data_IF_545680252818
#
_entry.id   IF_545680252818
#
_cell.length_a   1.000
_cell.length_b   1.000
_cell.length_c   1.000
_cell.angle_alpha   90.00
_cell.angle_beta   90.00
_cell.angle_gamma   90.00
#
_symmetry.space_group_name_H-M   'P 1'
#
loop_
_entity.id
_entity.type
_entity.pdbx_description
1 polymer ?
#
# COMPACT_ATOMS: atom_id res chain seq x y z
N UNK A 1 6.42 12.71 -0.75
CA UNK A 1 7.40 12.21 0.35
C UNK A 1 8.47 11.48 -1.30
N UNK A 2 9.63 12.29 -0.38
CA UNK A 2 10.48 11.17 -1.07
C UNK A 2 10.64 9.99 -0.53
N UNK A 3 11.27 9.33 -1.26
CA UNK A 3 12.23 7.85 -0.45
C UNK A 3 13.67 8.68 -0.78
N UNK A 4 14.12 8.74 0.27
CA UNK A 4 15.62 8.95 0.48
C UNK A 4 16.54 7.98 1.02
N UNK A 5 17.47 7.51 -0.37
CA UNK A 5 18.44 6.78 0.16
C UNK A 5 19.56 7.17 0.87
N UNK A 6 20.22 6.40 1.34
CA UNK A 6 21.46 6.45 2.49
C UNK A 6 21.79 5.22 2.69
N UNK A 7 23.21 4.66 2.70
CA UNK A 7 24.12 3.84 3.36
C UNK A 7 25.05 4.07 4.60
N UNK A 8 24.96 3.90 5.21
CA UNK A 8 25.73 4.10 6.59
C UNK A 8 26.90 3.26 6.64
N UNK A 9 28.14 2.91 6.44
CA UNK A 9 28.99 2.67 6.78
C UNK A 9 29.84 2.85 8.00
N UNK A 10 29.00 2.82 8.74
CA UNK A 10 30.06 2.79 10.44
C UNK A 10 30.05 1.29 10.97
N UNK A 11 31.37 0.98 10.55
CA UNK A 11 32.21 -0.34 10.91
C UNK A 11 32.12 -1.53 10.17
N UNK A 12 32.06 -1.23 8.88
CA UNK A 12 32.78 -1.86 8.19
C UNK A 12 32.24 -3.35 7.55
N UNK A 13 31.18 -3.86 8.12
CA UNK A 13 30.23 -4.73 7.80
C UNK A 13 29.68 -4.45 6.14
N UNK A 14 29.78 -4.39 5.43
CA UNK A 14 29.02 -4.53 4.14
C UNK A 14 27.95 -5.52 4.48
N UNK A 15 26.28 -5.96 4.58
CA UNK A 15 25.17 -6.11 4.73
C UNK A 15 25.33 -6.77 3.05
N UNK A 16 25.96 -7.78 2.49
CA UNK A 16 25.31 -8.29 0.85
C UNK A 16 24.28 -9.35 1.35
N UNK A 17 23.09 -8.44 0.65
CA UNK A 17 22.29 -9.60 0.40
C UNK A 17 22.39 -9.65 -0.98
N UNK A 18 23.06 -11.05 -1.30
CA UNK A 18 23.32 -11.63 -2.83
C UNK A 18 22.15 -12.31 -3.12
N UNK A 19 20.89 -11.51 -3.47
CA UNK A 19 20.67 -12.17 -4.63
C UNK A 19 20.30 -11.24 -5.76
N UNK A 20 20.34 -11.56 -7.35
CA UNK A 20 20.56 -11.23 -8.29
C UNK A 20 19.21 -10.28 -8.46
N UNK A 21 19.50 -9.31 -8.31
CA UNK A 21 18.05 -8.32 -9.00
C UNK A 21 17.73 -7.69 -7.77
N UNK A 22 18.33 -7.25 -6.47
CA UNK A 22 17.35 -6.72 -5.42
C UNK A 22 18.81 -5.30 -5.25
N UNK A 23 17.87 -4.68 -5.28
CA UNK A 23 18.50 -2.85 -4.38
C UNK A 23 17.78 -2.35 -4.24
N UNK A 24 17.39 -1.57 -2.77
CA UNK A 24 17.78 -1.52 -1.92
C UNK A 24 17.33 -0.14 -1.60
N UNK A 25 17.49 -0.18 -0.29
CA UNK A 25 17.80 0.52 0.96
C UNK A 25 17.78 1.31 1.56
N UNK A 26 16.92 1.67 1.89
CA UNK A 26 16.63 3.13 2.74
C UNK A 26 17.22 3.50 3.94
N UNK A 27 18.07 4.24 4.24
CA UNK A 27 18.65 4.39 5.39
C UNK A 27 17.75 5.72 6.06
N UNK A 28 18.08 5.03 7.73
CA UNK A 28 17.34 6.12 8.92
C UNK A 28 18.28 7.14 8.78
N UNK A 29 17.63 8.63 8.82
CA UNK A 29 18.44 9.22 9.83
C UNK A 29 17.60 9.68 11.41
N UNK A 30 18.51 9.13 12.31
CA UNK A 30 18.09 9.25 13.46
C UNK A 30 17.44 10.54 14.11
N UNK A 31 17.21 11.40 13.68
CA UNK A 31 16.49 12.86 13.84
C UNK A 31 15.14 13.17 12.69
N UNK A 32 14.98 12.15 11.85
CA UNK A 32 13.39 12.24 11.52
C UNK A 32 12.05 11.24 12.15
N UNK A 33 11.27 11.17 12.37
CA UNK A 33 10.51 10.49 12.74
C UNK A 33 10.24 9.12 11.33
N UNK A 34 10.63 8.34 12.47
CA UNK A 34 10.74 6.98 12.08
C UNK A 34 9.73 6.66 10.50
N UNK A 35 10.50 6.54 8.65
CA UNK A 35 10.66 6.20 8.01
C UNK A 35 10.72 5.39 7.61
N UNK A 36 10.24 4.09 7.44
CA UNK A 36 10.12 2.78 7.13
C UNK A 36 11.66 2.31 6.20
N UNK A 37 11.86 1.46 6.19
CA UNK A 37 12.53 0.75 5.01
C UNK A 37 11.97 -0.08 4.28
N UNK A 38 12.67 0.36 3.15
CA UNK A 38 11.65 -0.57 1.90
C UNK A 38 12.53 -0.77 0.50
N UNK A 39 12.61 -2.21 0.03
CA UNK A 39 13.25 -2.74 -0.49
C UNK A 39 12.68 -3.10 -2.12
N UNK A 40 13.67 -2.14 -3.05
CA UNK A 40 12.79 -2.35 -4.69
C UNK A 40 13.79 -3.42 -5.61
N UNK A 41 13.17 -3.99 -6.16
CA UNK A 41 14.05 -4.85 -7.29
C UNK A 41 14.10 -4.31 -8.63
N UNK A 42 15.74 -3.76 -9.00
CA UNK A 42 15.98 -3.30 -10.02
C UNK A 42 16.23 -3.92 -11.11
N UNK A 43 15.62 -4.26 -12.32
CA UNK A 43 16.20 -5.11 -13.77
C UNK A 43 17.56 -4.71 -13.79
N UNK A 44 17.86 -5.94 -14.47
CA UNK A 44 19.58 -5.48 -14.78
C UNK A 44 20.14 -5.13 -15.88
N UNK A 45 19.21 -3.86 -16.25
CA UNK A 45 19.95 -2.80 -17.02
C UNK A 45 20.95 -2.15 -16.76
N UNK A 46 22.06 -2.34 -17.45
CA UNK A 46 23.58 -1.92 -16.94
C UNK A 46 23.72 -0.53 -16.88
N UNK A 47 23.12 0.76 -17.07
CA UNK A 47 23.18 1.54 -17.42
C UNK A 47 22.66 2.21 -15.63
N UNK A 48 21.57 2.15 -15.05
CA UNK A 48 21.05 2.95 -14.23
C UNK A 48 20.48 2.58 -12.63
N UNK A 49 21.74 1.83 -12.09
CA UNK A 49 21.77 1.77 -10.25
C UNK A 49 21.65 2.73 -10.03
N UNK A 50 20.97 3.71 -9.21
CA UNK A 50 21.61 4.46 -8.09
C UNK A 50 22.64 4.33 -7.30
N UNK A 51 23.68 5.15 -7.37
CA UNK A 51 25.10 5.48 -6.37
C UNK A 51 24.39 5.41 -5.32
N UNK A 52 25.03 4.79 -3.95
CA UNK A 52 24.94 4.71 -2.68
C UNK A 52 25.24 6.19 -2.23
N UNK A 53 24.00 6.61 -1.24
CA UNK A 53 23.71 7.64 -1.32
C UNK A 53 23.15 8.72 -1.98
N UNK A 54 22.70 8.11 -3.01
CA UNK A 54 21.83 8.62 -3.84
C UNK A 54 20.55 8.83 -3.31
N UNK A 55 20.04 10.40 -3.69
CA UNK A 55 18.54 11.20 -3.24
C UNK A 55 17.78 10.74 -4.44
N UNK A 56 16.54 10.12 -4.35
CA UNK A 56 15.28 10.23 -5.37
C UNK A 56 14.58 10.85 -5.65
N UNK A 57 14.66 11.97 -6.33
CA UNK A 57 13.80 12.80 -6.14
C UNK A 57 12.00 12.86 -7.14
N UNK A 58 10.60 13.17 -6.88
CA UNK A 58 10.03 13.26 -7.54
C UNK A 58 10.44 13.75 -8.91
N UNK A 59 11.79 13.96 -10.06
CA UNK A 59 12.09 14.22 -11.13
C UNK A 59 12.02 12.64 -12.11
N UNK A 60 12.21 11.65 -11.67
CA UNK A 60 11.57 10.23 -12.06
C UNK A 60 10.62 9.59 -12.44
N UNK A 61 9.85 10.91 -12.50
CA UNK A 61 8.40 10.21 -12.81
C UNK A 61 7.93 11.57 -14.14
N UNK A 62 7.44 11.13 -14.89
CA UNK A 62 7.39 11.70 -16.39
C UNK A 62 5.23 11.98 -16.24
N UNK A 63 4.75 13.29 -16.19
CA UNK A 63 3.87 13.90 -16.82
C UNK A 63 3.18 12.63 -17.67
N UNK A 64 1.67 12.44 -17.35
CA UNK A 64 0.57 11.61 -17.94
C UNK A 64 1.48 9.73 -17.42
N UNK A 65 2.16 9.61 -17.22
CA UNK A 65 3.04 8.13 -16.45
C UNK A 65 2.10 7.85 -15.76
N UNK A 66 1.38 6.35 -15.60
CA UNK A 66 0.50 5.60 -14.81
C UNK A 66 1.32 5.01 -14.06
N UNK A 67 0.86 5.22 -12.74
CA UNK A 67 1.63 4.82 -11.49
C UNK A 67 0.78 3.89 -10.45
N UNK A 68 1.31 2.69 -9.95
CA UNK A 68 0.31 2.17 -8.84
C UNK A 68 1.14 2.78 -7.42
N UNK A 69 0.31 3.17 -6.47
CA UNK A 69 0.22 3.84 -5.37
C UNK A 69 0.06 2.66 -4.12
N UNK A 70 1.07 3.01 -3.18
CA UNK A 70 0.41 1.70 -2.34
C UNK A 70 0.87 2.86 -1.17
N UNK A 71 0.12 2.59 0.38
CA UNK A 71 -0.10 3.06 1.30
C UNK A 71 -0.36 2.35 2.62
N UNK A 72 -0.71 2.68 3.50
CA UNK A 72 -1.30 1.93 4.80
C UNK A 72 -2.58 2.94 4.66
N UNK A 73 -3.97 2.11 4.85
CA UNK A 73 -5.09 2.50 4.72
C UNK A 73 -5.59 3.30 5.90
N UNK A 74 -5.95 4.34 5.92
CA UNK A 74 -6.91 4.83 7.95
C UNK A 74 -7.48 3.51 8.97
N UNK A 75 -7.05 3.37 9.79
CA UNK A 75 -7.82 2.44 10.88
C UNK A 75 -9.16 2.64 10.87
N UNK A 76 -9.58 2.02 11.24
CA UNK A 76 -11.24 2.12 11.51
C UNK A 76 -11.64 0.87 12.57
N UNK A 77 -10.61 0.69 13.18
CA UNK A 77 -11.03 -0.38 14.33
C UNK A 77 -11.86 -1.21 14.16
N UNK A 78 -12.69 -2.02 14.79
CA UNK A 78 -13.70 -3.09 14.63
C UNK A 78 -15.07 -2.63 14.18
N UNK A 79 -15.30 -3.40 12.71
CA UNK A 79 -16.44 -3.07 12.26
C UNK A 79 -17.10 -4.22 12.47
N UNK A 80 -18.58 -3.98 12.08
CA UNK A 80 -19.37 -5.11 11.86
C UNK A 80 -19.27 -5.39 9.82
N UNK A 81 -20.58 -6.41 9.95
CA UNK A 81 -20.27 -6.95 8.32
C UNK A 81 -21.11 -6.06 7.24
N UNK A 82 -21.64 -4.81 8.28
CA UNK A 82 -22.20 -3.73 7.32
C UNK A 82 -21.47 -2.53 6.29
N UNK A 83 -20.58 -2.00 7.62
CA UNK A 83 -19.32 -1.45 6.87
C UNK A 83 -18.57 -2.29 6.56
N UNK A 84 -17.98 -3.59 7.42
CA UNK A 84 -16.82 -3.86 6.68
C UNK A 84 -16.78 -4.67 5.40
N UNK A 85 -18.05 -5.19 5.19
CA UNK A 85 -18.46 -6.23 3.91
C UNK A 85 -19.48 -5.00 3.27
N UNK A 86 -19.60 -4.22 3.62
CA UNK A 86 -20.79 -3.80 2.54
C UNK A 86 -22.20 -4.93 2.36
N UNK A 87 -22.60 -5.48 3.79
CA UNK A 87 -23.94 -6.55 4.01
C UNK A 87 -24.85 -5.30 3.90
N UNK A 88 -26.10 -5.84 3.49
CA UNK A 88 -27.00 -4.85 3.60
C UNK A 88 -27.66 -5.52 5.18
N UNK A 89 -28.65 -4.48 5.65
CA UNK A 89 -29.11 -4.18 6.66
C UNK A 89 -30.47 -5.51 6.71
N UNK A 90 -30.71 -5.78 7.78
CA UNK A 90 -32.03 -6.16 7.95
C UNK A 90 -32.80 -5.39 8.25
N UNK A 91 -34.75 -5.72 8.28
CA UNK A 91 -35.29 -4.85 8.09
C UNK A 91 -35.54 -3.84 9.55
N UNK A 92 -35.82 -2.58 9.70
CA UNK A 92 -36.04 -2.05 10.38
C UNK A 92 -37.19 -1.87 11.29
N UNK A 93 -38.02 -2.25 11.21
CA UNK A 93 -39.97 -2.80 11.36
C UNK A 93 -40.15 -3.94 10.93
N UNK A 94 -41.45 -4.18 10.68
CA UNK A 94 -42.13 -5.34 10.03
C UNK A 94 -41.99 -6.44 11.22
N UNK A 95 -41.81 -6.39 12.68
CA UNK A 95 -41.43 -7.10 13.75
C UNK A 95 -40.01 -7.72 14.01
N UNK A 96 -39.57 -7.24 13.31
CA UNK A 96 -38.22 -7.42 13.63
C UNK A 96 -37.91 -7.09 14.56
N UNK A 97 -37.19 -7.82 15.52
CA UNK A 97 -36.71 -7.74 17.03
C UNK A 97 -35.05 -7.73 17.24
N UNK A 98 -34.35 -6.39 17.50
CA UNK A 98 -33.12 -6.42 17.86
C UNK A 98 -32.19 -7.41 16.66
N UNK A 99 -32.34 -7.83 15.54
CA UNK A 99 -31.84 -8.64 14.69
C UNK A 99 -31.39 -7.09 13.52
N UNK A 100 -30.91 -6.07 13.61
CA UNK A 100 -31.03 -4.84 12.44
C UNK A 100 -29.81 -4.87 11.96
N UNK A 101 -28.81 -5.43 12.07
CA UNK A 101 -27.66 -5.13 11.97
C UNK A 101 -26.91 -6.41 11.89
N UNK A 102 -27.37 -7.67 12.23
CA UNK A 102 -26.78 -9.04 12.44
C UNK A 102 -26.23 -9.71 11.12
N UNK A 103 -25.29 -10.83 10.81
CA UNK A 103 -25.01 -11.03 9.41
C UNK A 103 -25.90 -12.39 8.69
N UNK A 104 -26.86 -12.60 9.81
CA UNK A 104 -27.94 -13.66 9.64
C UNK A 104 -26.89 -14.90 9.48
N UNK A 105 -27.17 -16.36 8.37
CA UNK A 105 -26.64 -17.43 8.89
C UNK A 105 -25.43 -17.15 8.44
N UNK A 106 -24.38 -18.20 8.81
CA UNK A 106 -22.95 -17.88 8.36
C UNK A 106 -22.27 -19.14 7.52
N UNK A 107 -23.59 -20.06 7.64
CA UNK A 107 -23.67 -21.86 6.78
C UNK A 107 -24.26 -22.66 7.07
N UNK A 108 -24.83 -23.76 6.82
CA UNK A 108 -25.65 -25.08 6.60
C UNK A 108 -25.35 -25.42 7.86
N UNK A 109 -26.39 -26.58 8.59
CA UNK A 109 -26.53 -27.19 9.01
C UNK A 109 -25.21 -28.11 9.20
N UNK A 110 -25.90 -29.93 9.45
CA UNK A 110 -24.99 -31.30 9.47
C UNK A 110 -23.77 -31.12 8.17
N UNK A 111 -24.20 -30.66 7.03
CA UNK A 111 -23.81 -30.99 5.65
C UNK A 111 -23.20 -29.55 5.17
N UNK A 112 -22.32 -28.55 5.99
CA UNK A 112 -20.52 -29.06 5.53
C UNK A 112 -20.05 -29.40 7.01
N UNK A 113 -21.19 -28.98 8.10
CA UNK A 113 -21.35 -28.48 9.39
C UNK A 113 -19.79 -27.90 10.24
N UNK A 114 -19.28 -26.95 9.33
CA UNK A 114 -18.72 -26.07 9.55
C UNK A 114 -18.84 -24.79 8.71
N UNK A 115 -17.93 -23.89 9.28
CA UNK A 115 -17.76 -22.33 8.75
C UNK A 115 -16.63 -22.02 7.62
N UNK A 116 -16.94 -22.64 6.56
CA UNK A 116 -16.14 -22.17 5.36
C UNK A 116 -14.70 -21.23 6.11
N UNK A 117 -13.68 -21.45 5.42
CA UNK A 117 -13.18 -20.13 5.81
C UNK A 117 -12.76 -19.14 4.76
N UNK A 118 -12.47 -18.04 5.22
CA UNK A 118 -12.40 -16.71 4.44
C UNK A 118 -14.08 -16.07 4.52
N UNK A 119 -15.04 -16.89 5.44
CA UNK A 119 -16.58 -16.33 5.59
C UNK A 119 -16.04 -14.54 6.02
N UNK A 120 -16.91 -14.16 5.42
CA UNK A 120 -16.76 -12.25 5.44
C UNK A 120 -17.50 -12.43 6.97
N UNK A 121 -17.03 -11.40 7.83
CA UNK A 121 -17.37 -11.36 9.26
C UNK A 121 -17.02 -10.19 10.13
N UNK A 122 -17.61 -9.87 11.16
CA UNK A 122 -16.97 -8.56 12.02
C UNK A 122 -15.54 -8.94 11.96
N UNK A 123 -14.75 -7.44 12.29
CA UNK A 123 -13.44 -7.46 12.40
C UNK A 123 -12.82 -6.51 12.45
N UNK A 124 -11.42 -6.44 12.34
CA UNK A 124 -10.50 -5.08 12.32
C UNK A 124 -10.78 -4.86 11.00
N UNK A 125 -10.83 -3.28 10.38
CA UNK A 125 -10.99 -2.86 9.35
C UNK A 125 -9.84 -1.30 9.36
N UNK A 126 -9.43 -1.20 8.09
CA UNK A 126 -8.61 -0.34 7.86
C UNK A 126 -7.07 -0.73 8.87
N UNK A 127 -6.01 0.37 8.38
CA UNK A 127 -4.58 -0.29 8.88
C UNK A 127 -3.65 -0.99 7.84
N UNK A 128 -4.52 -1.14 6.75
CA UNK A 128 -4.04 -2.41 6.09
C UNK A 128 -3.21 -2.06 5.03
N UNK A 129 -2.61 -2.33 4.32
CA UNK A 129 -1.64 -2.23 3.33
C UNK A 129 -2.57 -2.53 2.00
N UNK A 130 -2.76 -1.19 0.89
CA UNK A 130 -3.60 -0.82 0.09
C UNK A 130 -2.84 -0.41 -1.17
N UNK A 131 -3.23 -0.79 -2.59
CA UNK A 131 -2.29 0.00 -3.76
C UNK A 131 -3.72 0.48 -4.45
N UNK A 132 -3.66 1.28 -5.17
CA UNK A 132 -4.52 2.03 -5.89
C UNK A 132 -3.40 1.97 -6.86
N UNK A 133 -4.11 0.93 -7.90
CA UNK A 133 -3.69 0.83 -8.92
C UNK A 133 -3.87 1.64 -10.28
N UNK A 134 -2.40 2.18 -11.54
CA UNK A 134 -2.94 2.81 -12.86
C UNK A 134 -3.25 4.21 -12.83
N UNK A 135 -3.32 4.75 -11.71
CA UNK A 135 -3.06 5.96 -11.38
C UNK A 135 -2.37 7.10 -12.45
N UNK A 136 -2.95 7.95 -12.98
CA UNK A 136 -2.29 9.23 -13.91
C UNK A 136 -1.71 10.37 -13.57
N UNK A 137 -0.46 10.26 -13.44
CA UNK A 137 0.12 11.20 -12.92
C UNK A 137 0.11 12.77 -13.76
N UNK A 138 -0.22 13.63 -13.06
CA UNK A 138 -0.82 15.00 -13.90
C UNK A 138 0.13 16.01 -14.13
N UNK A 139 0.93 15.90 -13.10
CA UNK A 139 2.06 16.97 -13.22
C UNK A 139 3.27 16.59 -12.14
N UNK A 140 4.55 16.83 -12.43
CA UNK A 140 5.12 16.56 -11.76
C UNK A 140 6.22 18.32 -11.38
N UNK A 141 6.75 18.77 -10.03
CA UNK A 141 7.05 19.61 -9.36
C UNK A 141 8.44 19.56 -8.93
N UNK A 142 9.19 19.50 -9.91
CA UNK A 142 10.79 18.71 -9.22
C UNK A 142 11.19 20.37 -8.62
N UNK A 143 10.90 21.31 -8.37
CA UNK A 143 11.27 22.05 -7.05
C UNK A 143 10.65 21.83 -5.89
N UNK A 144 9.83 21.51 -5.52
CA UNK A 144 8.90 21.20 -4.49
C UNK A 144 9.21 20.02 -4.04
N UNK A 145 9.46 19.56 -5.06
CA UNK A 145 9.73 17.61 -5.24
C UNK A 145 8.09 16.80 -4.75
N UNK A 146 7.36 17.39 -5.70
CA UNK A 146 5.83 17.41 -5.19
C UNK A 146 5.20 16.03 -6.78
N UNK A 147 4.53 15.19 -6.53
CA UNK A 147 4.00 14.46 -7.52
C UNK A 147 2.55 14.77 -7.23
N UNK A 148 1.46 15.01 -8.18
CA UNK A 148 0.55 15.16 -8.71
C UNK A 148 0.00 13.99 -9.01
N UNK A 149 -1.23 13.29 -8.09
CA UNK A 149 -1.83 11.90 -9.32
C UNK A 149 -2.86 12.12 -8.91
N UNK A 150 -4.01 11.87 -10.16
CA UNK A 150 -5.06 11.67 -10.81
C UNK A 150 -5.80 11.08 -9.81
N UNK A 151 -6.66 10.63 -8.46
CA UNK A 151 -7.00 9.76 -7.37
C UNK A 151 -7.21 10.10 -6.73
N UNK A 152 -7.34 8.83 -6.03
CA UNK A 152 -7.21 8.82 -4.20
C UNK A 152 -5.70 8.02 -3.87
N UNK A 153 -5.22 8.68 -2.84
CA UNK A 153 -4.15 7.81 -2.51
C UNK A 153 -4.22 7.21 -0.81
N UNK A 154 -3.80 6.13 -0.68
CA UNK A 154 -4.40 5.61 0.43
C UNK A 154 -3.54 6.26 1.67
N UNK A 155 -4.54 6.31 2.62
CA UNK A 155 -4.05 6.52 3.73
C UNK A 155 -3.96 7.58 4.76
N UNK A 156 -3.49 8.26 5.40
CA UNK A 156 -3.69 9.34 6.62
C UNK A 156 -2.88 10.30 5.93
N UNK A 157 -3.25 11.20 5.75
CA UNK A 157 -2.24 13.20 5.44
C UNK A 157 -0.94 12.76 6.60
N UNK A 158 0.00 12.90 5.22
CA UNK A 158 1.45 13.04 6.69
C UNK A 158 1.90 10.97 6.45
N UNK A 159 1.06 10.24 5.81
CA UNK A 159 1.76 8.93 6.07
C UNK A 159 2.51 8.47 4.35
N UNK A 160 3.07 7.32 5.29
CA UNK A 160 3.91 6.99 3.79
C UNK A 160 3.43 6.40 2.23
N UNK A 161 4.08 6.78 1.47
CA UNK A 161 3.30 5.94 0.46
C UNK A 161 4.76 5.45 -0.37
N UNK A 162 4.72 4.50 -1.03
CA UNK A 162 5.70 3.80 -1.87
C UNK A 162 4.78 3.87 -3.63
N UNK A 163 5.56 4.51 -4.54
CA UNK A 163 4.83 4.98 -5.78
C UNK A 163 5.74 4.30 -7.15
N UNK A 164 5.24 3.33 -7.51
CA UNK A 164 6.28 2.72 -8.53
C UNK A 164 4.94 2.61 -10.42
N UNK A 165 5.92 2.50 -11.48
CA UNK A 165 5.62 2.24 -12.19
C UNK A 165 4.23 1.28 -12.25
N UNK A 166 3.01 1.87 -13.04
CA UNK A 166 2.11 0.48 -13.26
C UNK A 166 2.35 -0.52 -13.68
N UNK A 167 2.39 -1.60 -13.00
CA UNK A 167 2.14 -2.98 -13.90
C UNK A 167 1.71 -3.70 -15.01
N UNK A 168 0.20 -3.05 -14.75
CA UNK A 168 -0.51 -3.48 -15.50
C UNK A 168 -0.49 -2.97 -17.21
N UNK A 169 0.25 -2.04 -17.63
CA UNK A 169 0.81 -1.09 -18.45
C UNK A 169 1.53 -2.74 -19.04
N UNK A 170 2.89 -2.93 -18.07
CA UNK A 170 3.86 -3.97 -18.67
C UNK A 170 3.56 -4.36 -19.48
N UNK A 171 2.17 -5.32 -19.47
CA UNK A 171 1.83 -6.42 -19.70
C UNK A 171 1.08 -6.31 -21.27
N UNK A 172 0.98 -4.68 -21.90
CA UNK A 172 0.06 -4.93 -23.10
C UNK A 172 1.28 -4.13 -23.94
N UNK A 173 2.62 -5.28 -23.89
CA UNK A 173 3.29 -5.13 -25.04
C UNK A 173 3.43 -6.46 -26.13
#
# INVERSE_FOLDING_TARGET
QLARFSTNIENGEELWGITKGIVWIVERHWHEKDKGIWEFRTEDHDGDKPEVGAELTAALFEAGQKVDVRGVSKGKGFQGGVKRHNFRTQDATHGNSLSHRAPGSIGQCQTPGRVFKGKKMAGQMGSARVTTQSIEVVRVDADRNLLLVKGAVPGARGGDVVVTPAIKLKNKG
#
